data_IF_288269053120
#
_entry.id   IF_288269053120
#
_cell.length_a   1.000
_cell.length_b   1.000
_cell.length_c   1.000
_cell.angle_alpha   90.00
_cell.angle_beta   90.00
_cell.angle_gamma   90.00
#
_symmetry.space_group_name_H-M   'P 1'
#
loop_
_entity.id
_entity.type
_entity.pdbx_description
1 polymer ?
#
# COMPACT_ATOMS: atom_id res chain seq x y z
N UNK A 1 -22.75 -3.15 4.49
CA UNK A 1 -21.57 -3.96 4.87
C UNK A 1 -21.61 -5.05 4.73
N UNK A 2 -20.73 -5.32 3.92
CA UNK A 2 -20.60 -7.17 3.63
C UNK A 2 -19.07 -7.27 4.43
N UNK A 3 -18.88 -8.52 4.46
CA UNK A 3 -17.09 -9.10 4.65
C UNK A 3 -17.14 -9.91 3.67
N UNK A 4 -16.26 -10.09 2.54
CA UNK A 4 -15.96 -11.08 1.93
C UNK A 4 -15.16 -12.26 2.27
N UNK A 5 -15.23 -13.22 1.84
CA UNK A 5 -14.47 -14.55 1.96
C UNK A 5 -12.99 -14.58 1.52
N UNK A 6 -12.24 -13.77 2.55
CA UNK A 6 -10.64 -13.48 2.50
C UNK A 6 -10.12 -14.17 3.60
N UNK A 7 -9.44 -15.20 2.55
CA UNK A 7 -8.79 -16.06 3.79
C UNK A 7 -6.81 -15.97 3.58
N UNK A 8 -6.10 -16.22 4.13
CA UNK A 8 -5.19 -16.27 4.50
C UNK A 8 -4.84 -17.40 3.70
N UNK A 9 -3.29 -17.88 3.13
CA UNK A 9 -2.89 -19.21 3.31
C UNK A 9 -2.97 -20.23 3.95
N UNK A 10 -2.96 -20.04 5.57
CA UNK A 10 -3.90 -20.92 6.67
C UNK A 10 -4.89 -21.12 6.74
N UNK A 11 -5.87 -20.17 5.79
CA UNK A 11 -7.22 -20.49 5.83
C UNK A 11 -8.05 -19.38 7.11
N UNK A 12 -7.03 -18.32 7.71
CA UNK A 12 -7.51 -17.79 8.45
C UNK A 12 -8.30 -16.70 8.03
N UNK A 13 -9.77 -16.37 8.00
CA UNK A 13 -10.42 -15.06 7.55
C UNK A 13 -9.94 -14.00 7.99
N UNK A 14 -9.78 -13.02 7.10
CA UNK A 14 -9.06 -11.62 7.32
C UNK A 14 -10.39 -10.52 7.58
N UNK A 15 -10.05 -9.93 8.71
CA UNK A 15 -11.37 -8.82 9.05
C UNK A 15 -11.37 -7.70 7.90
N UNK A 16 -12.25 -7.83 7.08
CA UNK A 16 -12.28 -6.70 5.77
C UNK A 16 -14.29 -6.44 5.72
N UNK A 17 -14.26 -5.21 4.86
CA UNK A 17 -15.38 -4.18 4.80
C UNK A 17 -15.56 -3.85 3.59
N UNK A 18 -16.64 -4.64 2.25
CA UNK A 18 -17.19 -4.37 1.84
C UNK A 18 -18.22 -3.32 1.48
N UNK A 19 -18.51 -2.00 0.91
CA UNK A 19 -19.43 -1.43 0.86
C UNK A 19 -19.47 -0.89 -0.39
N UNK A 20 -20.39 -1.38 -1.46
CA UNK A 20 -20.42 -0.88 -2.81
C UNK A 20 -21.23 0.39 -2.67
N UNK A 21 -21.85 0.44 -1.56
CA UNK A 21 -22.79 2.20 -1.88
C UNK A 21 -22.24 3.39 -0.89
N UNK A 22 -20.89 3.22 -0.50
CA UNK A 22 -20.24 4.42 0.70
C UNK A 22 -19.77 5.37 -0.56
N UNK A 23 -20.32 6.40 -0.27
CA UNK A 23 -20.17 7.36 -0.64
C UNK A 23 -19.54 8.71 0.01
N UNK A 24 -18.03 8.80 -0.46
CA UNK A 24 -17.55 10.14 0.53
C UNK A 24 -17.24 10.81 -0.25
N UNK A 25 -18.10 12.07 0.21
CA UNK A 25 -18.10 13.51 0.37
C UNK A 25 -16.99 14.49 0.31
N UNK A 26 -16.97 14.63 -0.73
CA UNK A 26 -15.55 15.84 -0.38
C UNK A 26 -14.49 15.18 -1.06
N UNK A 27 -14.67 13.80 -1.80
CA UNK A 27 -13.21 13.15 -2.23
C UNK A 27 -12.85 14.13 -3.36
N UNK A 28 -13.21 13.95 -4.21
CA UNK A 28 -12.90 15.18 -5.41
C UNK A 28 -11.39 15.95 -4.74
N UNK A 29 -12.03 16.73 -3.93
CA UNK A 29 -10.92 17.96 -3.13
C UNK A 29 -10.22 17.59 -2.86
N UNK A 30 -10.23 16.17 -1.66
CA UNK A 30 -8.95 15.47 -1.13
C UNK A 30 -7.93 15.00 -2.38
N UNK A 31 -8.56 14.48 -3.37
CA UNK A 31 -7.99 13.93 -4.71
C UNK A 31 -7.34 14.67 -5.26
N UNK A 32 -7.59 16.36 -5.38
CA UNK A 32 -7.43 17.73 -6.13
C UNK A 32 -6.08 18.46 -5.35
N UNK A 33 -6.10 18.12 -3.86
CA UNK A 33 -5.56 18.44 -2.94
C UNK A 33 -3.97 17.57 -2.89
N UNK A 34 -4.29 15.93 -3.00
CA UNK A 34 -3.18 15.36 -3.26
C UNK A 34 -1.90 15.65 -4.66
N UNK A 35 -3.09 15.74 -5.70
CA UNK A 35 -2.35 16.06 -6.87
C UNK A 35 -1.78 16.94 -6.78
N UNK A 36 -1.85 18.76 -6.08
CA UNK A 36 -1.16 19.42 -6.16
C UNK A 36 -0.19 19.34 -5.00
N UNK A 37 -0.40 18.42 -3.83
CA UNK A 37 0.66 18.76 -2.91
C UNK A 37 1.87 17.69 -3.52
N UNK A 38 1.58 16.62 -4.29
CA UNK A 38 2.74 15.23 -4.68
C UNK A 38 2.66 15.65 -6.56
N UNK A 39 3.19 16.55 -6.65
CA UNK A 39 3.34 16.51 -8.29
C UNK A 39 3.89 16.03 -8.76
N UNK A 40 4.58 15.30 -8.22
CA UNK A 40 5.81 14.10 -8.85
C UNK A 40 5.43 13.05 -8.96
N UNK A 41 3.74 12.50 -8.46
CA UNK A 41 3.49 11.41 -8.24
C UNK A 41 2.78 10.89 -9.53
N UNK A 42 2.78 9.89 -9.98
CA UNK A 42 1.74 9.38 -11.05
C UNK A 42 0.37 9.01 -10.55
N UNK A 43 -0.74 10.01 -10.78
CA UNK A 43 -1.69 9.73 -10.31
C UNK A 43 -2.38 9.26 -11.20
N UNK A 44 -3.13 7.76 -10.57
CA UNK A 44 -3.50 7.11 -11.86
C UNK A 44 -5.00 7.66 -12.32
N UNK A 45 -6.06 7.07 -13.56
CA UNK A 45 -7.00 7.86 -13.99
C UNK A 45 -8.07 6.64 -13.62
N UNK A 46 -7.91 6.08 -12.26
CA UNK A 46 -8.88 5.63 -11.41
C UNK A 46 -9.81 6.59 -10.41
N UNK A 47 -11.24 6.46 -10.62
CA UNK A 47 -12.05 7.03 -9.95
C UNK A 47 -11.85 6.84 -8.40
N UNK A 48 -11.87 7.47 -7.27
CA UNK A 48 -12.29 7.55 -6.00
C UNK A 48 -13.44 6.66 -5.72
N UNK A 49 -12.87 5.57 -4.66
CA UNK A 49 -13.57 4.76 -4.67
C UNK A 49 -13.61 4.19 -2.77
N UNK A 50 -14.60 4.05 -2.35
CA UNK A 50 -14.88 3.34 -1.16
C UNK A 50 -14.76 1.36 -1.32
N UNK A 51 -14.72 1.15 -2.00
CA UNK A 51 -15.09 -0.65 -2.16
C UNK A 51 -13.44 -1.25 -1.65
N UNK A 52 -12.31 -0.49 -2.11
CA UNK A 52 -10.98 -1.03 -0.89
C UNK A 52 -10.16 0.04 -0.94
N UNK A 53 -9.14 -0.06 0.39
CA UNK A 53 -8.48 1.07 0.66
C UNK A 53 -7.15 0.61 0.42
N UNK A 54 -5.90 1.45 0.60
CA UNK A 54 -4.38 0.85 0.28
C UNK A 54 -4.03 -0.59 0.51
N UNK A 55 -4.68 -1.10 2.20
CA UNK A 55 -4.42 -2.47 2.74
C UNK A 55 -5.17 -3.31 1.63
N UNK A 56 -6.53 -2.84 0.93
CA UNK A 56 -7.03 -3.71 0.21
C UNK A 56 -6.59 -3.84 -1.40
N UNK A 57 -5.79 -2.66 -1.29
CA UNK A 57 -5.60 -2.74 -2.76
C UNK A 57 -4.22 -3.57 -3.23
N UNK A 58 -3.23 -4.08 -1.86
CA UNK A 58 -1.87 -4.34 -1.34
C UNK A 58 -2.31 -5.89 -1.48
N UNK A 59 -3.52 -6.64 -0.33
CA UNK A 59 -3.77 -7.80 -0.16
C UNK A 59 -5.29 -8.39 -0.36
N UNK A 60 -5.97 -7.79 -0.70
CA UNK A 60 -7.26 -7.70 -0.98
C UNK A 60 -7.71 -7.42 -2.64
N UNK A 61 -6.67 -7.28 -3.27
CA UNK A 61 -7.17 -7.09 -4.75
C UNK A 61 -7.35 -6.43 -5.59
N UNK A 62 -8.31 -5.16 -4.73
CA UNK A 62 -8.83 -4.21 -4.94
C UNK A 62 -10.34 -4.34 -4.39
N UNK A 63 -10.52 -5.56 -3.76
CA UNK A 63 -12.12 -6.10 -3.58
C UNK A 63 -12.84 -5.84 -2.81
N UNK A 64 -12.52 -5.27 -1.10
CA UNK A 64 -12.50 -5.18 0.15
C UNK A 64 -11.54 -3.99 0.61
N UNK A 65 -11.84 -3.55 1.69
CA UNK A 65 -11.00 -2.78 3.17
C UNK A 65 -10.68 -3.73 4.22
N UNK A 66 -9.48 -3.51 4.42
CA UNK A 66 -8.53 -3.89 5.15
C UNK A 66 -8.64 -2.71 6.31
N UNK A 67 -9.06 -3.16 7.54
CA UNK A 67 -8.53 -1.59 8.56
C UNK A 67 -7.86 -1.63 9.54
N UNK A 68 -7.93 -3.45 10.20
CA UNK A 68 -7.12 -3.12 11.62
C UNK A 68 -5.91 -3.41 11.10
N UNK A 69 -5.27 -3.01 12.09
CA UNK A 69 -3.53 -3.28 11.90
C UNK A 69 -3.00 -4.67 11.97
N UNK A 70 -3.81 -5.42 13.26
CA UNK A 70 -3.74 -6.50 13.44
C UNK A 70 -4.14 -7.76 11.92
N UNK A 71 -4.94 -7.38 11.38
CA UNK A 71 -5.40 -8.22 10.07
C UNK A 71 -3.91 -8.19 9.23
N UNK A 72 -3.51 -7.00 9.08
CA UNK A 72 -1.90 -6.91 8.26
C UNK A 72 -1.24 -8.06 8.61
N UNK A 73 -0.74 -8.03 10.06
CA UNK A 73 -0.10 -8.24 10.82
C UNK A 73 0.15 -10.07 10.46
N UNK A 74 -1.16 -10.12 10.67
CA UNK A 74 -2.06 -11.99 10.68
C UNK A 74 -1.39 -12.26 8.95
N UNK A 75 -1.81 -11.56 8.19
CA UNK A 75 -1.61 -11.93 6.62
C UNK A 75 -0.37 -12.02 6.81
N UNK A 76 0.93 -10.92 6.96
CA UNK A 76 1.71 -11.45 6.47
C UNK A 76 2.71 -12.31 7.07
N UNK A 77 2.06 -13.01 8.39
CA UNK A 77 2.72 -14.47 9.48
C UNK A 77 2.01 -15.54 8.63
N UNK A 78 0.60 -15.28 8.41
CA UNK A 78 -0.04 -16.63 7.50
C UNK A 78 0.06 -17.37 6.13
N UNK A 79 0.77 -15.56 5.38
CA UNK A 79 0.79 -16.26 4.34
C UNK A 79 2.31 -16.32 3.88
N UNK A 80 2.85 -16.20 5.06
CA UNK A 80 4.97 -16.80 4.81
C UNK A 80 5.67 -15.13 4.59
N UNK A 81 5.17 -14.27 4.62
CA UNK A 81 6.23 -13.16 4.31
C UNK A 81 6.94 -13.00 4.87
N UNK A 82 7.93 -13.09 4.47
CA UNK A 82 9.41 -12.32 5.19
C UNK A 82 10.32 -11.17 4.70
N UNK A 83 10.62 -10.27 6.04
CA UNK A 83 11.00 -8.95 5.45
C UNK A 83 12.44 -9.02 4.14
N UNK A 84 11.73 -7.88 3.58
CA UNK A 84 13.18 -7.65 2.52
C UNK A 84 13.84 -6.44 3.11
N UNK A 85 15.61 -6.48 2.69
CA UNK A 85 16.19 -5.42 3.11
C UNK A 85 16.52 -4.68 2.09
N UNK A 86 17.00 -3.44 1.55
CA UNK A 86 17.83 -3.09 0.26
C UNK A 86 19.31 -3.25 0.69
N UNK A 87 19.88 -3.54 -0.49
CA UNK A 87 19.24 -3.03 -1.82
C UNK A 87 18.64 -4.55 -2.61
N UNK A 88 18.42 -5.71 -1.97
CA UNK A 88 17.58 -6.78 -2.46
C UNK A 88 16.06 -6.47 -2.71
N UNK A 89 15.38 -5.19 -2.50
CA UNK A 89 13.76 -4.51 -2.75
C UNK A 89 14.06 -4.60 -4.05
N UNK A 90 12.77 -5.51 -4.54
CA UNK A 90 12.50 -5.62 -6.32
C UNK A 90 10.73 -5.56 -6.63
N UNK A 91 10.78 -5.38 -7.58
CA UNK A 91 9.41 -5.09 -8.12
C UNK A 91 8.51 -6.46 -7.66
N UNK A 92 7.37 -6.43 -6.88
CA UNK A 92 6.27 -7.45 -6.26
C UNK A 92 6.74 -7.72 -5.15
N UNK A 93 7.28 -7.08 -4.59
CA UNK A 93 7.63 -6.86 -2.90
C UNK A 93 6.24 -5.69 -2.32
N UNK A 94 5.51 -6.18 -1.34
CA UNK A 94 5.15 -5.12 -0.39
C UNK A 94 5.81 -4.20 0.06
N UNK A 95 5.15 -3.04 0.29
CA UNK A 95 5.82 -2.06 1.36
C UNK A 95 4.56 -2.02 2.11
N UNK A 96 5.15 -1.84 3.55
CA UNK A 96 4.14 -1.28 4.78
C UNK A 96 4.83 -0.22 5.11
N UNK A 97 4.13 0.68 5.53
CA UNK A 97 4.41 1.68 7.01
C UNK A 97 3.81 1.77 8.45
N UNK A 98 4.49 1.84 9.28
CA UNK A 98 4.48 1.60 10.44
C UNK A 98 4.41 2.86 11.44
N UNK A 99 2.98 3.45 12.45
CA UNK A 99 2.91 4.00 12.59
C UNK A 99 3.87 4.55 13.88
N UNK A 100 3.72 5.15 15.10
CA UNK A 100 4.59 5.25 16.24
C UNK A 100 4.32 4.13 17.24
N UNK A 101 3.12 3.37 17.18
CA UNK A 101 2.28 2.45 17.79
C UNK A 101 3.32 1.22 17.28
N UNK A 102 3.70 1.01 15.73
CA UNK A 102 4.12 0.12 15.52
C UNK A 102 2.50 -0.76 14.79
N UNK A 103 1.91 -0.06 14.47
CA UNK A 103 0.87 -0.78 13.41
C UNK A 103 0.49 -0.21 12.39
N UNK A 104 0.52 -1.50 11.33
CA UNK A 104 0.35 -0.61 9.77
C UNK A 104 -0.42 0.24 9.56
N UNK A 105 -0.58 1.69 8.60
CA UNK A 105 -0.94 2.84 8.76
C UNK A 105 -1.00 2.60 7.17
N UNK A 106 -0.39 1.83 6.35
CA UNK A 106 -0.12 2.19 4.97
C UNK A 106 0.19 1.37 4.49
N UNK A 107 -0.06 0.75 3.38
CA UNK A 107 0.65 -0.19 2.38
C UNK A 107 0.50 -0.42 1.16
N UNK A 108 1.61 -0.34 -0.20
CA UNK A 108 1.73 -0.90 -1.36
C UNK A 108 2.15 -1.52 -1.80
N UNK A 109 2.84 -2.01 -3.52
CA UNK A 109 3.11 -2.74 -3.77
C UNK A 109 4.56 -2.02 -4.66
N UNK A 110 5.60 -2.82 -4.16
CA UNK A 110 7.09 -1.69 -5.17
C UNK A 110 6.68 -1.95 -6.86
N UNK A 111 6.92 -1.58 -7.74
CA UNK A 111 6.55 -1.26 -9.28
C UNK A 111 7.48 -1.47 -9.96
N UNK A 112 8.95 -0.37 -9.07
CA UNK A 112 9.84 -0.05 -10.28
C UNK A 112 10.66 0.40 -9.23
N UNK A 113 12.46 0.15 -9.35
CA UNK A 113 13.82 0.49 -8.65
C UNK A 113 14.25 1.14 -9.68
N UNK A 114 13.44 2.48 -8.71
CA UNK A 114 14.49 3.84 -9.75
C UNK A 114 16.18 3.43 -9.78
N UNK A 115 16.62 3.24 -10.27
CA UNK A 115 18.17 3.61 -10.40
C UNK A 115 18.09 4.83 -10.75
N UNK A 116 19.22 5.98 -9.95
CA UNK A 116 19.58 7.24 -10.43
C UNK A 116 20.46 7.01 -11.20
N UNK A 117 20.58 7.91 -12.46
CA UNK A 117 21.34 7.71 -13.95
C UNK A 117 22.87 7.96 -13.63
N UNK A 118 23.45 8.09 -12.37
CA UNK A 118 24.89 8.41 -12.27
C UNK A 118 25.40 6.92 -11.63
N UNK A 119 26.01 6.39 -12.23
CA UNK A 119 27.23 4.89 -12.04
C UNK A 119 27.85 4.75 -10.90
N UNK A 120 27.58 5.54 -9.62
CA UNK A 120 28.26 5.15 -8.75
C UNK A 120 27.39 4.39 -7.99
N UNK A 121 28.37 3.29 -7.55
CA UNK A 121 28.13 1.87 -6.74
C UNK A 121 27.50 1.71 -5.69
N UNK A 122 26.94 3.25 -5.09
CA UNK A 122 26.69 3.22 -3.79
C UNK A 122 25.11 3.93 -3.67
N UNK A 123 24.43 4.24 -4.95
CA UNK A 123 22.99 4.76 -5.00
C UNK A 123 22.25 3.57 -4.37
N UNK A 124 20.97 3.98 -3.53
CA UNK A 124 20.49 3.42 -2.32
C UNK A 124 19.43 3.03 -3.61
N UNK A 125 18.89 2.26 -4.10
CA UNK A 125 17.71 1.77 -4.83
C UNK A 125 16.91 2.43 -4.10
N UNK A 126 15.40 3.51 -5.10
CA UNK A 126 14.48 4.17 -4.91
C UNK A 126 13.15 3.82 -5.13
N UNK A 127 13.01 2.45 -4.67
CA UNK A 127 11.83 1.76 -4.85
C UNK A 127 10.62 3.19 -4.94
N UNK A 128 9.60 2.68 -6.63
CA UNK A 128 8.39 3.49 -6.62
C UNK A 128 7.68 2.08 -6.33
N UNK A 129 6.32 2.85 -5.52
CA UNK A 129 4.92 2.12 -5.06
C UNK A 129 3.67 2.75 -5.58
N UNK A 130 3.06 1.25 -6.11
CA UNK A 130 1.61 1.69 -6.14
C UNK A 130 0.80 1.47 -4.91
N UNK A 131 0.33 2.81 -4.58
CA UNK A 131 -0.87 2.48 -3.61
C UNK A 131 -1.83 3.15 -3.47
N UNK A 132 -2.97 3.14 -2.31
CA UNK A 132 -3.62 3.67 -2.87
C UNK A 132 -4.33 4.83 -1.71
N UNK A 133 -4.20 6.28 -1.85
CA UNK A 133 -4.16 6.94 -0.74
C UNK A 133 -5.65 7.62 -0.25
N UNK A 134 -6.12 6.92 0.98
CA UNK A 134 -7.41 7.09 1.54
C UNK A 134 -8.55 6.17 0.36
N UNK A 135 -9.62 7.50 0.71
CA UNK A 135 -10.73 6.61 -0.53
C UNK A 135 -10.80 7.22 -1.82
N UNK A 136 -9.07 8.16 -1.87
CA UNK A 136 -9.11 9.04 -3.47
C UNK A 136 -8.32 7.84 -4.45
N UNK A 137 -7.49 8.21 -5.19
CA UNK A 137 -7.44 7.59 -6.45
C UNK A 137 -5.92 6.47 -6.11
N UNK A 138 -5.49 5.61 -7.10
CA UNK A 138 -4.44 5.13 -6.74
C UNK A 138 -3.49 5.71 -7.33
N UNK A 139 -2.42 5.63 -6.97
CA UNK A 139 -0.87 6.47 -7.24
C UNK A 139 -0.01 5.72 -7.55
N UNK A 140 1.17 6.12 -7.88
CA UNK A 140 2.49 5.33 -8.08
C UNK A 140 3.23 6.74 -7.82
N UNK A 141 4.27 6.16 -6.58
CA UNK A 141 5.07 7.37 -6.12
C UNK A 141 6.12 6.87 -5.53
N UNK A 142 7.37 7.74 -5.18
CA UNK A 142 8.53 6.83 -4.58
C UNK A 142 7.74 6.66 -3.11
N UNK A 143 8.56 5.37 -2.66
CA UNK A 143 8.48 5.34 -1.13
C UNK A 143 8.45 6.58 0.03
N UNK A 144 9.26 7.55 -0.29
CA UNK A 144 9.33 8.64 0.66
C UNK A 144 8.64 10.00 0.03
N UNK A 145 7.72 10.17 -0.85
CA UNK A 145 6.49 11.45 -1.86
C UNK A 145 5.21 10.85 -1.50
N UNK A 146 4.98 11.06 -0.29
CA UNK A 146 3.35 10.27 0.49
C UNK A 146 3.07 10.60 1.44
N UNK A 147 1.64 10.74 1.97
CA UNK A 147 1.04 11.48 3.16
C UNK A 147 0.93 10.98 4.17
N UNK A 148 1.80 9.63 4.26
CA UNK A 148 1.75 8.55 5.33
C UNK A 148 3.15 8.79 6.20
N UNK A 149 3.19 8.05 7.41
CA UNK A 149 4.04 8.15 7.85
C UNK A 149 5.56 7.68 7.20
N UNK A 150 6.76 8.25 7.18
CA UNK A 150 7.82 7.59 6.71
C UNK A 150 8.88 6.64 7.79
N UNK A 151 8.34 6.85 9.11
CA UNK A 151 9.07 6.99 10.24
C UNK A 151 9.80 5.42 10.27
N UNK A 152 8.71 4.30 10.47
CA UNK A 152 9.30 2.85 10.02
C UNK A 152 8.49 2.45 8.75
N UNK A 153 9.78 1.85 7.69
CA UNK A 153 9.06 1.82 6.23
C UNK A 153 9.92 -0.22 6.52
N UNK A 154 9.08 -1.05 5.66
CA UNK A 154 9.54 -2.46 6.15
C UNK A 154 9.47 -3.00 4.59
N UNK A 155 9.91 -3.43 3.76
CA UNK A 155 9.41 -4.29 2.97
C UNK A 155 9.34 -6.18 3.20
N UNK A 156 8.52 -6.52 2.36
CA UNK A 156 7.61 -7.57 2.27
C UNK A 156 7.72 -8.50 1.13
N UNK A 157 8.19 -10.10 1.15
CA UNK A 157 8.25 -10.70 0.11
C UNK A 157 7.89 -12.20 0.59
N UNK A 158 6.84 -12.67 -0.16
CA UNK A 158 5.87 -13.88 -0.30
C UNK A 158 7.54 -14.87 -0.14
N UNK A 159 7.73 -16.42 0.13
CA UNK A 159 8.46 -17.30 -0.31
C UNK A 159 7.80 -17.91 -0.88
N UNK A 160 8.20 -18.33 -2.23
CA UNK A 160 7.91 -19.39 -2.84
C UNK A 160 7.97 -20.59 -2.70
#
# INVERSE_FOLDING_TARGET
MTELALHTRQSNQVGNICDPNARTHGITAVSDDYKRRYPTAFHRSTEPTDTYNCHGLTFGARRTRIYRPAEVRKILADDGYHEVFPPHVEPGDIIVYFDEQGDADHSGIVVEIAKRADDSALLVPTPKVLSKWGSCHEVVHFFNDCPYSLRTIRYFRMKQ
#
